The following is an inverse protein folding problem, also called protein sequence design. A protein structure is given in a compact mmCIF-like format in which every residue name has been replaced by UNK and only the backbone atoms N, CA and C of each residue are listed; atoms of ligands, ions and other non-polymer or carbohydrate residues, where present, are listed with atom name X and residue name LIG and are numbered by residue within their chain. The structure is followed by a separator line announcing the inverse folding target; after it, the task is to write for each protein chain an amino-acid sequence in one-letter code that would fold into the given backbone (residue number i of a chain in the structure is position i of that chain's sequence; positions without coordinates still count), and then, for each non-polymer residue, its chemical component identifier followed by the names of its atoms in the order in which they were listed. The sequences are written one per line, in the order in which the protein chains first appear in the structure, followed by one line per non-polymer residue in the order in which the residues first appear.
data_IF_466345661809
#
_entry.id   IF_466345661809
#
_cell.length_a   1.000
_cell.length_b   1.000
_cell.length_c   1.000
_cell.angle_alpha   90.00
_cell.angle_beta   90.00
_cell.angle_gamma   90.00
#
_symmetry.space_group_name_H-M   'P 1'
#
loop_
_entity.id
_entity.type
_entity.pdbx_description
1 polymer ?
#
# COMPACT_ATOMS: atom_id res chain seq x y z
N UNK A 1 -30.34 -17.48 13.18
CA UNK A 1 -29.41 -16.24 13.80
C UNK A 1 -28.39 -16.67 14.51
N UNK A 2 -28.84 -17.94 15.45
CA UNK A 2 -27.77 -18.38 16.38
C UNK A 2 -26.54 -18.92 14.83
N UNK A 3 -26.72 -19.89 14.15
CA UNK A 3 -26.11 -20.69 13.93
C UNK A 3 -24.75 -19.68 12.68
N UNK A 4 -25.37 -18.69 12.05
CA UNK A 4 -24.72 -17.64 11.42
C UNK A 4 -23.83 -16.55 12.21
N UNK A 5 -24.18 -16.55 13.17
CA UNK A 5 -23.27 -15.82 14.82
C UNK A 5 -22.20 -16.72 15.12
N UNK A 6 -22.30 -17.73 15.21
CA UNK A 6 -21.34 -19.30 15.76
C UNK A 6 -20.40 -19.41 14.32
N UNK A 7 -21.32 -19.31 13.22
CA UNK A 7 -19.79 -19.18 12.09
C UNK A 7 -19.05 -18.37 11.85
N UNK A 8 -19.64 -16.95 12.14
CA UNK A 8 -18.64 -15.85 12.26
C UNK A 8 -17.92 -15.91 12.92
N UNK A 9 -18.14 -16.13 14.30
CA UNK A 9 -17.40 -16.03 15.30
C UNK A 9 -16.14 -17.56 15.47
N UNK A 10 -16.65 -18.45 14.88
CA UNK A 10 -15.39 -19.84 14.36
C UNK A 10 -14.42 -18.87 12.95
N UNK A 11 -14.53 -18.36 12.14
CA UNK A 11 -14.11 -17.62 11.49
C UNK A 11 -12.98 -16.53 11.96
N UNK A 12 -13.68 -15.94 13.21
CA UNK A 12 -12.91 -14.61 13.54
C UNK A 12 -11.65 -15.33 14.26
N UNK A 13 -11.61 -16.56 15.05
CA UNK A 13 -10.72 -17.53 15.79
C UNK A 13 -9.54 -17.77 14.83
N UNK A 14 -9.97 -18.09 13.52
CA UNK A 14 -9.48 -18.64 12.63
C UNK A 14 -8.26 -17.72 11.70
N UNK A 15 -8.93 -16.47 11.88
CA UNK A 15 -8.17 -15.26 11.50
C UNK A 15 -7.30 -14.85 12.08
N UNK A 16 -7.56 -14.82 13.94
CA UNK A 16 -7.26 -14.27 14.86
C UNK A 16 -5.83 -14.91 14.88
N UNK A 17 -5.68 -16.38 14.91
CA UNK A 17 -4.72 -17.18 14.74
C UNK A 17 -3.91 -16.96 14.14
N UNK A 18 -4.42 -16.83 12.23
CA UNK A 18 -3.43 -16.74 11.46
C UNK A 18 -2.43 -15.11 11.72
N UNK A 19 -3.68 -14.18 12.24
CA UNK A 19 -2.91 -13.01 12.04
C UNK A 19 -2.03 -12.89 13.58
N UNK A 20 -2.00 -13.73 14.67
CA UNK A 20 -1.14 -13.98 15.36
C UNK A 20 -0.15 -14.76 14.82
N UNK A 21 0.44 -15.70 14.11
CA UNK A 21 1.46 -16.57 13.00
C UNK A 21 2.01 -15.27 12.33
N UNK A 22 1.43 -14.38 12.00
CA UNK A 22 2.15 -13.39 11.06
C UNK A 22 2.90 -12.09 11.89
N UNK A 23 2.21 -11.86 12.89
CA UNK A 23 2.78 -11.12 13.71
C UNK A 23 3.65 -11.56 14.73
N UNK A 24 4.07 -12.84 14.79
CA UNK A 24 5.56 -13.57 14.96
C UNK A 24 6.68 -13.88 13.50
N UNK A 25 6.11 -13.42 12.51
CA UNK A 25 7.13 -13.01 11.70
C UNK A 25 7.57 -11.78 11.40
N UNK A 26 6.53 -10.99 11.49
CA UNK A 26 6.60 -9.31 11.15
C UNK A 26 7.40 -8.81 12.28
N UNK A 27 7.13 -9.47 13.72
CA UNK A 27 7.72 -8.19 14.76
C UNK A 27 6.54 -7.36 15.35
N UNK A 28 5.76 -6.96 14.79
CA UNK A 28 4.47 -6.17 15.24
C UNK A 28 3.26 -6.98 15.17
N UNK A 29 2.05 -6.73 15.41
CA UNK A 29 0.80 -6.64 15.24
C UNK A 29 0.12 -6.62 13.89
N UNK A 30 -0.81 -7.56 12.92
CA UNK A 30 -1.03 -7.84 12.00
C UNK A 30 -1.88 -6.31 11.43
N UNK A 31 -1.50 -5.54 10.95
CA UNK A 31 -1.99 -4.56 10.41
C UNK A 31 -1.51 -4.25 8.59
N UNK A 32 -2.50 -3.16 7.86
CA UNK A 32 -2.28 -2.82 6.90
C UNK A 32 -0.39 -1.98 6.55
N UNK A 33 -0.66 -1.00 7.26
CA UNK A 33 0.85 -0.48 7.90
C UNK A 33 1.75 -1.33 8.14
N UNK A 34 1.87 -2.20 9.00
CA UNK A 34 2.60 -2.94 9.61
C UNK A 34 3.39 -4.00 8.73
N UNK A 35 2.27 -4.92 8.10
CA UNK A 35 2.86 -5.17 7.30
C UNK A 35 3.11 -5.14 6.07
N UNK A 36 2.57 -3.85 5.31
CA UNK A 36 2.91 -2.99 4.09
C UNK A 36 4.74 -2.45 4.77
N UNK A 37 4.83 -1.84 5.18
CA UNK A 37 5.85 -1.57 6.13
C UNK A 37 7.30 -2.74 6.13
N UNK A 38 6.69 -3.51 6.73
CA UNK A 38 8.11 -4.57 6.56
C UNK A 38 8.25 -5.31 5.17
N UNK A 39 7.11 -5.64 4.58
CA UNK A 39 7.17 -5.88 3.01
C UNK A 39 8.12 -4.83 2.36
N UNK A 40 7.74 -3.43 2.20
CA UNK A 40 8.63 -2.10 1.64
C UNK A 40 10.07 -2.70 2.34
N UNK A 41 10.60 -2.89 3.60
CA UNK A 41 11.90 -2.97 4.05
C UNK A 41 12.31 -4.21 3.01
N UNK A 42 11.68 -4.81 3.02
CA UNK A 42 12.05 -6.53 2.16
C UNK A 42 12.61 -6.46 0.61
N UNK A 43 11.40 -5.66 -0.07
CA UNK A 43 11.48 -5.66 -1.51
C UNK A 43 12.26 -4.50 -1.88
N UNK A 44 11.80 -3.24 -1.12
CA UNK A 44 12.52 -1.87 -1.75
C UNK A 44 13.79 -1.34 -0.86
N UNK A 45 14.13 -2.09 -0.21
CA UNK A 45 15.36 -1.78 1.47
C UNK A 45 15.08 -0.60 1.69
N UNK A 46 14.34 -0.17 1.98
CA UNK A 46 13.48 0.56 3.08
C UNK A 46 14.29 -0.19 4.32
N UNK A 47 15.06 1.35 5.03
CA UNK A 47 15.23 1.22 6.86
C UNK A 47 14.09 2.16 7.47
N UNK A 48 13.49 1.26 8.27
CA UNK A 48 12.11 1.70 8.95
C UNK A 48 12.69 3.08 10.15
N UNK A 49 11.76 3.96 10.19
CA UNK A 49 11.98 4.85 11.18
C UNK A 49 11.61 4.28 12.49
N UNK A 50 12.38 3.94 13.63
CA UNK A 50 12.01 3.76 14.96
C UNK A 50 11.19 4.44 15.68
N UNK A 51 11.04 5.60 15.41
CA UNK A 51 10.48 6.53 16.07
C UNK A 51 9.15 6.81 15.54
N UNK A 52 7.90 6.78 15.80
CA UNK A 52 6.73 7.38 15.54
C UNK A 52 6.19 8.80 15.69
N UNK A 53 7.56 9.62 15.57
CA UNK A 53 7.66 11.04 15.67
C UNK A 53 7.89 12.15 14.61
N UNK A 54 8.44 11.33 13.41
CA UNK A 54 8.35 11.61 12.06
C UNK A 54 7.06 11.04 11.52
N UNK A 55 5.72 12.36 11.90
CA UNK A 55 4.30 11.35 11.86
C UNK A 55 3.89 11.33 10.52
N UNK A 56 4.76 11.42 9.26
CA UNK A 56 4.57 11.41 8.12
C UNK A 56 5.69 10.82 6.96
N UNK A 57 6.65 9.97 7.90
CA UNK A 57 7.65 9.07 7.25
C UNK A 57 7.83 7.53 7.72
N UNK A 58 8.09 6.51 7.38
CA UNK A 58 7.83 5.63 7.83
C UNK A 58 9.29 4.78 7.60
N UNK A 59 10.40 5.55 6.41
CA UNK A 59 11.37 5.22 6.53
C UNK A 59 12.37 6.02 5.39
N UNK A 60 13.14 5.54 5.07
CA UNK A 60 14.59 5.72 3.73
C UNK A 60 14.78 4.55 2.86
N UNK A 61 14.83 4.74 1.73
CA UNK A 61 15.29 4.16 0.59
C UNK A 61 17.16 4.15 0.68
N UNK A 62 17.97 2.97 0.98
CA UNK A 62 19.13 2.62 1.40
C UNK A 62 19.58 2.57 0.46
N UNK A 63 19.21 1.95 -1.02
CA UNK A 63 19.83 1.50 -1.75
C UNK A 63 18.95 2.21 -3.27
N UNK A 64 19.87 2.36 -4.22
CA UNK A 64 19.47 2.10 -5.57
C UNK A 64 19.61 3.77 -5.73
N UNK A 65 18.64 4.25 -7.20
CA UNK A 65 18.29 5.65 -7.59
C UNK A 65 17.41 6.66 -6.40
N UNK A 66 16.81 6.21 -5.57
CA UNK A 66 16.41 6.41 -4.62
C UNK A 66 16.92 6.85 -2.58
N UNK A 67 18.25 6.31 -3.18
CA UNK A 67 18.75 6.28 -2.07
C UNK A 67 18.71 7.45 -1.15
N UNK A 68 18.74 7.62 0.38
CA UNK A 68 18.75 8.66 1.67
C UNK A 68 17.12 9.25 1.37
N UNK A 69 16.41 9.17 0.51
CA UNK A 69 15.04 9.82 0.34
C UNK A 69 14.25 9.22 1.22
N UNK A 70 12.94 9.76 1.68
CA UNK A 70 12.09 9.56 2.72
C UNK A 70 10.54 8.49 2.01
N UNK A 71 10.52 7.62 2.04
CA UNK A 71 9.04 7.23 2.09
C UNK A 71 7.85 7.01 3.12
N UNK A 72 6.87 7.29 2.88
CA UNK A 72 5.58 6.96 3.62
C UNK A 72 4.69 5.60 2.71
N UNK A 73 5.07 4.93 3.45
CA UNK A 73 4.16 3.40 3.11
C UNK A 73 2.86 2.92 3.05
N UNK A 74 2.04 2.88 2.41
CA UNK A 74 0.44 2.72 2.30
C UNK A 74 0.20 1.53 1.68
N UNK A 75 -1.21 0.77 2.90
CA UNK A 75 -1.09 -0.53 1.69
C UNK A 75 -2.85 -0.28 1.94
N UNK A 76 -3.43 -0.06 0.66
CA UNK A 76 -4.94 -0.14 0.31
C UNK A 76 -5.35 -1.20 -0.03
N UNK A 77 -5.83 -2.23 0.68
CA UNK A 77 -6.67 -3.60 0.41
C UNK A 77 -7.54 -3.63 -0.66
N UNK A 78 -7.85 -2.27 -1.45
CA UNK A 78 -8.66 -2.25 -2.71
C UNK A 78 -8.36 -1.04 -3.38
N UNK A 79 -8.03 -0.48 -4.89
CA UNK A 79 -7.90 0.59 -5.39
C UNK A 79 -8.86 1.45 -6.08
N UNK A 80 -9.01 2.55 -4.98
CA UNK A 80 -10.45 3.58 -4.96
C UNK A 80 -10.21 4.64 -5.12
N UNK A 81 -8.89 4.97 -6.02
CA UNK A 81 -8.30 5.94 -6.23
C UNK A 81 -8.32 7.59 -5.17
N UNK A 82 -8.36 6.73 -4.03
CA UNK A 82 -8.28 7.71 -2.56
C UNK A 82 -6.35 7.31 -2.21
N UNK A 83 -5.92 8.41 -2.03
CA UNK A 83 -4.79 8.85 -0.90
C UNK A 83 -4.79 9.11 0.08
N UNK A 84 -4.07 9.07 1.42
CA UNK A 84 -4.24 9.34 2.24
C UNK A 84 -3.05 10.87 1.95
N UNK A 85 -3.31 12.33 1.83
CA UNK A 85 -1.98 13.26 2.04
C UNK A 85 -2.10 13.66 2.91
N UNK A 86 -0.26 13.72 3.32
CA UNK A 86 0.32 15.20 3.86
C UNK A 86 0.88 16.04 3.60
N UNK A 87 0.39 17.50 3.84
CA UNK A 87 1.56 18.39 3.87
C UNK A 87 2.99 18.50 4.06
N UNK A 88 3.36 17.60 4.50
CA UNK A 88 4.92 17.46 5.15
C UNK A 88 5.98 17.49 3.63
N UNK A 89 6.54 19.01 3.88
CA UNK A 89 7.69 18.91 3.03
C UNK A 89 9.03 18.14 3.38
N UNK A 90 9.11 17.36 3.88
CA UNK A 90 10.29 15.97 4.50
C UNK A 90 10.03 15.28 3.89
N UNK A 91 8.76 14.35 3.06
CA UNK A 91 8.24 13.49 2.41
C UNK A 91 8.78 13.32 1.02
N UNK A 92 9.50 12.85 0.63
CA UNK A 92 10.19 12.46 -0.81
C UNK A 92 8.76 12.08 -1.85
N UNK A 93 8.72 10.89 -1.36
CA UNK A 93 7.64 9.60 -1.81
C UNK A 93 6.44 8.89 -1.06
N UNK A 94 6.06 8.23 -1.58
CA UNK A 94 4.86 7.57 -1.22
C UNK A 94 5.02 6.32 -2.16
N UNK A 95 5.32 5.19 -1.53
CA UNK A 95 4.94 3.78 -1.74
C UNK A 95 3.83 3.32 -1.33
N UNK A 96 2.98 3.04 -2.45
CA UNK A 96 1.38 2.51 -2.45
C UNK A 96 1.12 1.10 -2.82
N UNK A 97 1.10 0.46 -1.83
CA UNK A 97 0.74 -1.12 -2.27
C UNK A 97 -0.98 -0.55 -2.58
N UNK A 98 -1.26 -1.98 -3.43
CA UNK A 98 -2.75 -2.10 -3.48
C UNK A 98 -3.67 -2.94 -3.88
N UNK A 99 -4.21 -3.48 -3.56
CA UNK A 99 -5.29 -4.61 -3.54
C UNK A 99 -6.25 -4.39 -5.32
N UNK A 100 -6.57 -5.18 -5.97
CA UNK A 100 -7.53 -5.24 -7.11
C UNK A 100 -8.29 -3.69 -7.04
N UNK A 101 -8.06 -2.85 -8.28
CA UNK A 101 -9.16 -2.46 -9.37
C UNK A 101 -10.51 -2.40 -8.89
N UNK A 102 -11.43 -1.70 -7.88
CA UNK A 102 -13.02 -1.77 -8.39
C UNK A 102 -13.88 -0.32 -8.74
N UNK A 103 -14.33 -0.62 -9.87
CA UNK A 103 -15.09 0.32 -10.63
C UNK A 103 -15.97 0.34 -8.94
N UNK A 104 -16.51 1.96 -8.85
CA UNK A 104 -17.55 2.16 -7.37
C UNK A 104 -18.81 1.30 -7.19
N UNK A 105 -18.71 0.02 -7.24
CA UNK A 105 -19.98 -0.49 -7.35
C UNK A 105 -19.74 -1.30 -6.14
N UNK A 106 -21.30 -0.81 -5.32
CA UNK A 106 -21.65 -1.38 -3.65
C UNK A 106 -20.57 -2.47 -3.19
N UNK A 107 -20.51 -1.77 -1.85
CA UNK A 107 -20.15 -2.58 -0.46
C UNK A 107 -20.83 -4.34 -0.90
N UNK A 108 -21.82 -4.28 -1.38
CA UNK A 108 -22.69 -5.76 -1.64
C UNK A 108 -21.63 -6.62 -2.06
N UNK A 109 -21.02 -8.04 -1.84
CA UNK A 109 -20.06 -9.15 -2.72
C UNK A 109 -18.69 -8.69 -3.13
N UNK A 110 -18.39 -7.75 -2.93
CA UNK A 110 -17.07 -7.54 -2.78
C UNK A 110 -16.24 -7.22 -1.61
N UNK A 111 -15.02 -8.23 -1.56
CA UNK A 111 -13.93 -8.41 -0.45
C UNK A 111 -12.68 -7.28 -0.78
N UNK A 112 -12.12 -7.10 0.52
CA UNK A 112 -10.45 -6.58 0.38
C UNK A 112 -9.52 -7.67 1.16
N UNK A 113 -9.45 -8.13 -0.11
CA UNK A 113 -8.25 -9.58 0.30
C UNK A 113 -6.44 -8.61 0.48
N UNK A 114 -6.23 -9.58 1.18
CA UNK A 114 -4.98 -9.52 1.59
C UNK A 114 -3.96 -9.79 0.62
N UNK A 115 -3.75 -9.01 -0.63
CA UNK A 115 -2.78 -9.00 -1.84
C UNK A 115 -2.57 -7.88 -2.37
N UNK A 116 -1.40 -7.81 -2.85
CA UNK A 116 -0.94 -6.87 -4.09
C UNK A 116 -1.51 -6.77 -5.41
N UNK A 117 -1.98 -6.21 -5.92
CA UNK A 117 -2.21 -6.61 -6.95
C UNK A 117 -1.87 -5.30 -8.05
N UNK A 118 -1.29 -4.84 -7.73
CA UNK A 118 -0.33 -3.44 -8.08
C UNK A 118 0.40 -2.32 -6.93
N UNK A 119 1.79 -2.17 -7.35
CA UNK A 119 2.30 -1.15 -6.25
C UNK A 119 2.65 0.55 -7.16
N UNK A 120 2.78 1.38 -6.50
CA UNK A 120 2.84 2.50 -6.89
C UNK A 120 3.67 3.73 -6.30
N UNK A 121 4.53 4.58 -6.81
CA UNK A 121 5.62 4.83 -6.24
C UNK A 121 5.17 6.49 -6.91
N UNK A 122 4.56 7.46 -6.19
CA UNK A 122 4.17 8.77 -6.19
C UNK A 122 5.37 10.10 -5.57
N UNK A 123 5.99 10.64 -6.39
CA UNK A 123 6.40 11.68 -5.75
C UNK A 123 5.70 13.07 -5.21
N UNK A 124 5.63 13.07 -3.85
CA UNK A 124 4.94 13.42 -3.04
C UNK A 124 4.90 15.00 -3.47
N UNK A 125 6.05 15.37 -3.64
CA UNK A 125 5.72 16.83 -3.63
C UNK A 125 5.07 17.87 -5.28
N UNK A 126 5.44 16.36 -6.35
CA UNK A 126 4.90 16.87 -7.48
C UNK A 126 3.17 16.66 -7.20
N UNK A 127 2.74 15.88 -6.70
CA UNK A 127 1.65 15.51 -6.46
C UNK A 127 0.79 15.98 -5.55
N UNK A 128 1.35 16.66 -4.87
CA UNK A 128 0.92 17.96 -3.66
C UNK A 128 0.52 19.30 -4.58
N UNK A 129 2.01 19.32 -5.70
CA UNK A 129 1.38 20.64 -6.49
C UNK A 129 0.15 20.61 -7.13
N UNK A 130 0.14 19.12 -8.04
CA UNK A 130 -0.89 18.64 -9.22
C UNK A 130 -2.15 19.25 -8.22
N UNK A 131 -2.30 18.80 -7.19
CA UNK A 131 -3.47 18.60 -6.13
C UNK A 131 -3.87 19.82 -5.88
N UNK A 132 -2.73 21.01 -5.51
CA UNK A 132 -3.16 21.98 -5.17
C UNK A 132 -3.63 23.13 -6.43
N UNK A 133 -2.80 22.85 -7.65
CA UNK A 133 -3.58 23.51 -9.15
C UNK A 133 -4.68 22.81 -9.15
N UNK A 134 -5.47 22.03 -8.65
CA UNK A 134 -6.87 21.81 -9.10
C UNK A 134 -7.45 22.35 -8.05
N UNK A 135 -7.38 22.57 -7.03
CA UNK A 135 -7.86 23.46 -5.47
C UNK A 135 -8.78 21.85 -4.95
N UNK A 136 -7.83 20.73 -4.74
CA UNK A 136 -7.90 19.82 -4.01
C UNK A 136 -8.14 20.10 -2.73
N UNK A 137 -8.57 19.63 -1.80
CA UNK A 137 -8.86 19.67 -0.52
C UNK A 137 -7.69 18.20 -0.29
N UNK A 138 -6.48 18.18 0.51
CA UNK A 138 -5.31 17.71 0.77
C UNK A 138 -5.96 16.97 2.41
N UNK A 139 -5.20 15.88 2.58
CA UNK A 139 -5.64 15.27 4.13
C UNK A 139 -5.99 13.28 3.60
N UNK A 140 -6.50 13.03 4.90
CA UNK A 140 -7.25 11.95 4.31
C UNK A 140 -8.50 11.53 3.18
N UNK A 141 -8.02 10.45 2.36
CA UNK A 141 -8.85 10.16 1.52
C UNK A 141 -9.11 11.19 0.24
N UNK A 142 -8.08 11.47 -0.13
CA UNK A 142 -8.10 12.66 -1.22
C UNK A 142 -8.03 12.01 -2.34
N UNK A 143 -8.69 12.61 -3.15
CA UNK A 143 -8.88 12.25 -4.53
C UNK A 143 -7.96 12.46 -5.33
N UNK A 144 -7.23 11.33 -6.33
CA UNK A 144 -6.24 11.43 -7.10
C UNK A 144 -7.27 10.72 -8.17
N UNK A 145 -6.41 11.91 -9.17
CA UNK A 145 -7.12 11.00 -11.00
C UNK A 145 -6.24 9.42 -11.11
N UNK A 146 -7.15 9.31 -11.71
CA UNK A 146 -6.64 7.55 -12.02
C UNK A 146 -4.98 7.59 -13.28
N UNK A 147 -5.21 8.88 -14.11
CA UNK A 147 -3.95 8.86 -14.73
C UNK A 147 -2.68 9.56 -13.99
N UNK A 148 -2.60 9.52 -12.99
CA UNK A 148 -1.95 10.08 -11.73
C UNK A 148 -1.24 8.59 -10.95
N UNK A 149 -2.46 8.02 -10.90
CA UNK A 149 -2.30 6.61 -10.17
C UNK A 149 -1.39 5.68 -11.42
N UNK A 150 -1.86 5.47 -12.58
CA UNK A 150 -1.16 5.25 -13.68
C UNK A 150 0.12 5.53 -14.07
N UNK A 151 0.52 6.48 -14.56
CA UNK A 151 1.89 7.20 -14.26
C UNK A 151 2.78 6.68 -12.67
N UNK A 152 2.03 6.77 -12.02
CA UNK A 152 2.80 5.77 -10.78
C UNK A 152 2.98 4.53 -10.45
N UNK A 153 2.62 3.98 -11.32
CA UNK A 153 2.49 2.32 -11.27
C UNK A 153 4.48 1.81 -11.68
N UNK A 154 4.54 1.16 -10.39
CA UNK A 154 5.53 -0.23 -10.34
C UNK A 154 5.77 -0.76 -10.95
N UNK A 155 4.28 -1.94 -10.30
CA UNK A 155 4.07 -2.81 -10.59
C UNK A 155 2.84 -3.20 -10.81
N UNK A 156 2.16 -4.23 -11.60
CA UNK A 156 2.82 -5.00 -12.12
C UNK A 156 3.45 -4.39 -13.74
N UNK A 157 2.65 -3.16 -13.94
CA UNK A 157 3.73 -2.29 -15.29
C UNK A 157 4.47 -1.43 -14.58
N UNK A 158 5.80 -1.84 -15.12
CA UNK A 158 6.77 -0.93 -15.17
C UNK A 158 6.83 0.24 -15.80
N UNK A 159 5.98 1.57 -15.83
CA UNK A 159 5.08 2.82 -16.25
C UNK A 159 6.12 3.87 -15.83
N UNK A 160 6.55 3.90 -14.34
CA UNK A 160 7.23 4.73 -14.34
C UNK A 160 8.90 4.80 -14.20
N UNK A 161 9.19 5.78 -14.66
CA UNK A 161 10.52 6.43 -15.06
C UNK A 161 11.43 6.45 -13.60
N UNK A 162 10.72 6.91 -12.54
CA UNK A 162 11.39 6.92 -10.98
C UNK A 162 12.24 6.12 -10.58
N UNK A 163 11.72 4.55 -10.34
CA UNK A 163 12.20 3.14 -10.23
C UNK A 163 12.12 2.23 -11.43
N UNK A 164 13.12 2.03 -11.75
CA UNK A 164 13.29 0.40 -12.37
C UNK A 164 13.02 -0.45 -11.53
N UNK A 165 11.74 -1.40 -11.70
CA UNK A 165 11.72 -2.53 -10.52
C UNK A 165 12.51 -3.71 -10.98
N UNK A 166 13.35 -4.47 -10.17
CA UNK A 166 14.12 -5.59 -10.76
C UNK A 166 13.33 -6.56 -10.33
N UNK A 167 13.92 -8.25 -11.43
CA UNK A 167 13.06 -8.92 -11.59
C UNK A 167 13.05 -9.48 -10.55
N UNK A 168 14.09 -9.54 -9.50
CA UNK A 168 13.82 -10.17 -8.37
C UNK A 168 12.61 -9.76 -7.35
N UNK A 169 12.60 -8.01 -7.76
CA UNK A 169 11.63 -7.55 -6.53
C UNK A 169 10.02 -7.58 -6.82
N UNK A 170 10.35 -8.11 -8.06
CA UNK A 170 8.79 -8.36 -9.16
C UNK A 170 8.65 -9.82 -8.65
N UNK A 171 8.72 -10.61 -8.67
CA UNK A 171 9.58 -12.30 -8.39
C UNK A 171 8.79 -12.20 -6.86
N UNK A 172 9.34 -11.12 -6.05
CA UNK A 172 8.62 -11.53 -4.79
C UNK A 172 7.20 -10.75 -4.14
N UNK A 173 6.87 -9.63 -4.91
CA UNK A 173 5.88 -9.23 -5.24
C UNK A 173 4.86 -10.18 -5.23
N UNK A 174 4.92 -10.78 -6.41
CA UNK A 174 4.12 -11.54 -7.03
C UNK A 174 3.51 -12.66 -6.08
N UNK A 175 4.33 -13.13 -5.09
CA UNK A 175 4.38 -13.90 -3.69
C UNK A 175 2.85 -13.45 -2.98
N UNK A 176 2.68 -12.29 -3.21
CA UNK A 176 1.44 -11.52 -2.51
C UNK A 176 0.49 -10.77 -3.73
N UNK A 177 0.42 -11.34 -4.80
CA UNK A 177 -0.51 -11.20 -5.98
C UNK A 177 -2.04 -12.18 -5.45
N UNK A 178 -2.93 -11.55 -6.43
CA UNK A 178 -4.40 -12.10 -6.32
C UNK A 178 -4.22 -13.43 -6.84
N UNK A 179 -4.73 -14.37 -6.32
CA UNK A 179 -4.74 -16.22 -6.49
C UNK A 179 -5.08 -16.04 -8.59
N UNK A 180 -4.26 -16.86 -9.31
CA UNK A 180 -4.40 -17.15 -10.92
C UNK A 180 -6.09 -17.40 -10.96
N UNK A 181 -6.67 -16.54 -11.68
CA UNK A 181 -8.18 -16.69 -11.98
C UNK A 181 -9.46 -15.96 -11.11
N UNK A 182 -8.58 -14.83 -10.29
CA UNK A 182 -9.44 -14.10 -9.34
C UNK A 182 -9.86 -12.76 -10.11
N UNK A 183 -11.17 -13.07 -10.75
CA UNK A 183 -11.34 -11.46 -11.47
C UNK A 183 -12.74 -11.87 -10.65
N UNK A 184 -12.75 -10.98 -9.65
CA UNK A 184 -14.38 -10.03 -9.04
C UNK A 184 -14.75 -8.67 -9.42
#
# INVERSE_FOLDING_TARGET
MSGELEQIADLLRQRNAVDERIAAVIGRPMTAGHLGEWIAARVFHVELEQSAVAAAIDGRFTTGPLQGRTVNVKWYLKRENLLDITESAVLDYYLVFTGPTSVAASSRGGTRPWTIAAVYLFDAQRLLDELRARGVKTGTATSVRAAQWESAEIFPRAGNGLLRMEPEQARILRLFAPPEGSVH
#
